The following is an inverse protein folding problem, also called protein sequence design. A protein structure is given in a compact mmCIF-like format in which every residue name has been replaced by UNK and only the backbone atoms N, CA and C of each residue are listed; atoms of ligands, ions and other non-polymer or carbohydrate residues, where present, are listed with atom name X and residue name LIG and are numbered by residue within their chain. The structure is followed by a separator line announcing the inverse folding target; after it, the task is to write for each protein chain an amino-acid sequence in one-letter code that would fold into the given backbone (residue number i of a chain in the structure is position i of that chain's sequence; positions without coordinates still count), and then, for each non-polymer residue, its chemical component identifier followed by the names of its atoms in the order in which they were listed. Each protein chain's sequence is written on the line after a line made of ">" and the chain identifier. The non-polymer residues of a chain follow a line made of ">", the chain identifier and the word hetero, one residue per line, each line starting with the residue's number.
data_IF_957637692300
#
_entry.id   IF_957637692300
#
_cell.length_a   1.000
_cell.length_b   1.000
_cell.length_c   1.000
_cell.angle_alpha   90.00
_cell.angle_beta   90.00
_cell.angle_gamma   90.00
#
_symmetry.space_group_name_H-M   'P 1'
#
loop_
_entity.id
_entity.type
_entity.pdbx_description
1 polymer ?
#
# COMPACT_ATOMS: atom_id res chain seq x y z
N UNK A 1 -5.26 -1.36 6.11
CA UNK A 1 -6.08 -1.11 5.07
C UNK A 1 -6.04 0.40 4.63
N UNK A 2 -6.01 0.34 3.38
CA UNK A 2 -5.60 2.27 3.21
C UNK A 2 -7.13 2.40 1.47
N UNK A 3 -7.32 3.77 2.03
CA UNK A 3 -7.97 4.64 0.62
C UNK A 3 -7.25 4.91 -0.79
N UNK A 4 -7.41 4.05 -1.74
CA UNK A 4 -6.89 5.42 -3.00
C UNK A 4 -7.64 6.78 -3.22
N UNK A 5 -7.14 7.75 -2.76
CA UNK A 5 -7.70 9.40 -2.90
C UNK A 5 -7.32 9.38 -4.21
N UNK A 6 -6.59 9.19 -4.63
CA UNK A 6 -6.06 10.00 -6.44
C UNK A 6 -5.16 9.62 -7.01
N UNK A 7 -4.51 9.64 -8.30
CA UNK A 7 -3.23 9.28 -9.11
C UNK A 7 -3.05 10.64 -9.70
N UNK A 8 -1.68 10.76 -9.04
CA UNK A 8 -0.36 11.56 -9.72
C UNK A 8 0.59 11.32 -10.87
N UNK A 9 -0.09 11.90 -11.45
CA UNK A 9 1.20 11.64 -12.86
C UNK A 9 2.17 12.73 -12.76
N UNK A 10 3.17 12.15 -12.53
CA UNK A 10 4.27 13.47 -12.53
C UNK A 10 4.83 13.93 -13.59
N UNK A 11 4.39 15.11 -13.30
CA UNK A 11 4.89 16.41 -14.58
C UNK A 11 6.21 16.84 -13.56
N UNK A 12 7.51 16.44 -14.13
CA UNK A 12 8.72 16.66 -13.78
C UNK A 12 9.28 16.44 -12.37
N UNK A 13 9.87 15.46 -12.64
CA UNK A 13 11.09 15.30 -11.53
C UNK A 13 11.94 13.88 -12.03
N UNK A 14 13.17 14.75 -12.47
CA UNK A 14 14.25 13.09 -12.98
C UNK A 14 14.15 11.79 -12.47
N UNK A 15 14.68 10.89 -13.10
CA UNK A 15 15.25 9.55 -12.69
C UNK A 15 14.37 8.83 -12.27
N UNK A 16 13.03 8.39 -12.34
CA UNK A 16 11.81 7.48 -11.75
C UNK A 16 10.61 7.14 -12.71
N UNK A 17 11.12 6.94 -14.35
CA UNK A 17 10.33 6.63 -15.24
C UNK A 17 9.41 5.65 -15.54
N UNK A 18 10.10 4.54 -14.83
CA UNK A 18 9.12 3.34 -13.93
C UNK A 18 7.83 3.28 -13.22
N UNK A 19 7.45 4.20 -12.32
CA UNK A 19 7.11 4.23 -11.22
C UNK A 19 5.10 5.35 -11.71
N UNK A 20 4.48 5.15 -10.68
CA UNK A 20 2.75 5.29 -11.22
C UNK A 20 2.85 5.81 -9.82
N UNK A 21 2.97 6.97 -9.24
CA UNK A 21 2.63 7.64 -7.57
C UNK A 21 0.40 7.56 -7.47
N UNK A 22 0.39 6.90 -6.42
CA UNK A 22 -1.03 7.22 -6.11
C UNK A 22 -1.29 7.82 -4.73
N UNK A 23 -1.92 8.40 -3.84
CA UNK A 23 -2.22 9.07 -2.90
C UNK A 23 -3.01 8.41 -2.17
N UNK A 24 -2.77 8.01 -1.29
CA UNK A 24 -3.27 6.68 -0.18
C UNK A 24 -3.52 6.94 1.17
N UNK A 25 -4.54 7.38 1.93
CA UNK A 25 -5.26 7.54 2.78
C UNK A 25 -5.08 6.41 3.82
N UNK A 26 -4.81 6.08 4.60
CA UNK A 26 -4.28 5.15 5.56
C UNK A 26 -5.23 5.05 6.53
N UNK A 27 -6.28 3.95 6.20
CA UNK A 27 -7.34 4.80 7.48
C UNK A 27 -7.04 3.32 8.85
N UNK A 28 -6.42 1.89 8.71
CA UNK A 28 -6.36 1.80 10.25
C UNK A 28 -4.68 0.63 9.24
N UNK A 29 -3.60 0.36 10.51
CA UNK A 29 -2.83 -0.06 10.26
C UNK A 29 -2.91 -1.51 11.94
N UNK A 30 -2.82 -3.06 10.76
CA UNK A 30 -2.85 -3.90 11.86
C UNK A 30 -1.81 -4.47 12.16
N UNK A 31 -0.86 -4.30 11.59
CA UNK A 31 0.38 -5.00 11.68
C UNK A 31 1.57 -3.61 11.04
N UNK A 32 2.64 -3.70 11.77
CA UNK A 32 4.09 -2.75 11.58
C UNK A 32 5.13 -3.27 12.19
N UNK A 33 6.30 -3.24 11.69
CA UNK A 33 7.53 -3.34 11.88
C UNK A 33 7.63 -2.78 13.47
N UNK A 34 8.88 -3.25 14.49
CA UNK A 34 9.05 -2.57 15.27
C UNK A 34 9.43 -0.84 15.06
N UNK A 35 10.36 -0.77 14.28
CA UNK A 35 10.66 0.31 14.00
C UNK A 35 9.98 1.08 12.53
N UNK A 36 8.70 0.41 12.38
CA UNK A 36 7.96 1.24 11.47
C UNK A 36 7.61 2.59 11.21
N UNK A 37 7.85 3.26 10.49
CA UNK A 37 7.09 4.92 11.13
C UNK A 37 5.72 5.11 10.10
N UNK A 38 4.95 3.75 9.79
CA UNK A 38 3.73 3.97 8.78
C UNK A 38 2.87 4.09 10.22
N UNK A 39 1.80 5.15 9.95
CA UNK A 39 0.33 5.62 11.27
C UNK A 39 -0.60 6.06 10.38
N UNK A 40 -1.65 5.98 10.92
CA UNK A 40 -3.15 6.48 10.11
C UNK A 40 -2.66 7.77 9.43
N UNK A 41 -3.28 8.38 8.06
CA UNK A 41 -3.20 9.64 7.30
C UNK A 41 -2.52 9.48 5.72
N UNK A 42 -2.29 10.56 5.17
CA UNK A 42 -1.65 10.82 3.57
C UNK A 42 -0.36 9.86 3.38
N UNK A 43 -0.40 8.99 2.06
CA UNK A 43 1.09 8.48 1.97
C UNK A 43 1.17 8.22 1.07
N UNK A 44 1.90 7.82 -0.25
CA UNK A 44 2.00 7.75 -1.19
C UNK A 44 2.65 6.34 -1.66
N UNK A 45 1.86 5.74 -2.24
CA UNK A 45 1.82 4.36 -3.10
C UNK A 45 1.95 4.28 -4.52
N UNK A 46 3.76 4.18 -4.51
CA UNK A 46 4.20 3.42 -5.85
C UNK A 46 3.74 2.29 -6.38
N UNK A 47 3.44 2.22 -7.76
CA UNK A 47 2.90 1.17 -8.63
C UNK A 47 4.23 0.89 -10.09
N UNK A 48 4.64 -0.02 -10.25
CA UNK A 48 5.47 0.23 -11.69
C UNK A 48 4.10 0.58 -13.03
N UNK A 49 4.80 1.20 -13.62
CA UNK A 49 4.34 1.78 -14.99
C UNK A 49 3.99 0.45 -15.63
N UNK A 50 4.87 -0.54 -15.62
CA UNK A 50 4.34 -2.04 -16.71
C UNK A 50 3.39 -2.78 -15.67
N UNK A 51 3.62 -2.96 -14.38
CA UNK A 51 2.13 -3.62 -13.63
C UNK A 51 1.03 -2.80 -13.68
N UNK A 52 0.86 -1.53 -14.11
CA UNK A 52 -0.17 -0.89 -14.21
C UNK A 52 -0.94 -2.02 -16.08
N UNK A 53 0.03 -1.80 -16.41
CA UNK A 53 -0.29 -1.93 -18.32
C UNK A 53 -0.58 -3.45 -18.47
N UNK A 54 -0.24 -4.83 -17.23
CA UNK A 54 -0.79 -5.84 -17.46
C UNK A 54 -2.27 -5.17 -16.30
N UNK A 55 -2.94 -4.58 -15.70
CA UNK A 55 -3.69 -4.47 -14.94
C UNK A 55 -3.72 -4.85 -13.65
N UNK A 56 -2.21 -5.15 -13.49
CA UNK A 56 -2.26 -6.40 -12.07
C UNK A 56 -0.95 -5.22 -11.12
N UNK A 57 -1.38 -4.59 -10.18
CA UNK A 57 -3.21 -4.72 -9.87
C UNK A 57 -3.85 -3.52 -10.33
N UNK A 58 -5.64 -4.25 -10.31
CA UNK A 58 -6.31 -3.39 -10.59
C UNK A 58 -6.91 -2.25 -9.51
N UNK A 59 -5.89 -1.21 -9.34
CA UNK A 59 -6.36 0.04 -8.48
C UNK A 59 -7.38 0.68 -9.10
N UNK A 60 -8.39 1.02 -8.21
CA UNK A 60 -9.69 1.67 -8.46
C UNK A 60 -9.45 3.00 -7.68
N UNK A 61 -9.65 4.69 -8.20
CA UNK A 61 -9.59 5.10 -7.16
C UNK A 61 -11.27 5.28 -6.54
N UNK A 62 -10.93 6.16 -5.11
CA UNK A 62 -11.97 5.89 -4.44
C UNK A 62 -12.15 4.29 -3.56
N UNK A 63 -11.92 3.64 -3.76
CA UNK A 63 -11.93 2.24 -3.14
C UNK A 63 -10.69 2.12 -2.24
N UNK A 64 -11.16 1.15 -1.00
CA UNK A 64 -9.93 0.59 -0.05
C UNK A 64 -9.74 -0.34 -0.22
N UNK A 65 -8.63 -0.46 0.16
CA UNK A 65 -7.82 -1.69 0.28
C UNK A 65 -7.45 -2.66 1.52
N UNK A 66 -7.14 -3.80 1.45
CA UNK A 66 -5.70 -4.39 2.56
C UNK A 66 -5.18 -4.20 1.48
N UNK A 67 -3.68 -4.37 2.32
CA UNK A 67 -2.48 -3.92 1.68
C UNK A 67 -1.21 -4.86 2.49
N UNK A 68 -0.90 -5.71 2.50
CA UNK A 68 0.09 -6.37 2.86
C UNK A 68 1.73 -6.56 2.17
N UNK A 69 2.30 -6.27 2.70
CA UNK A 69 3.79 -6.68 2.00
C UNK A 69 4.94 -6.41 2.65
N UNK A 70 6.03 -6.20 2.19
CA UNK A 70 7.24 -5.29 2.31
C UNK A 70 6.95 -3.86 2.74
N UNK A 71 7.16 -2.89 3.69
CA UNK A 71 6.82 -1.79 3.63
C UNK A 71 7.97 -1.24 3.15
N UNK A 72 9.38 -1.51 3.20
CA UNK A 72 10.39 -0.97 2.57
C UNK A 72 10.76 -0.98 1.29
N UNK A 73 9.89 -1.63 0.57
CA UNK A 73 10.15 -2.87 -0.73
C UNK A 73 10.77 -1.48 -1.86
N UNK A 74 10.12 -0.55 -2.32
CA UNK A 74 10.42 0.76 -2.69
C UNK A 74 12.12 1.13 -2.61
N UNK A 75 12.63 0.87 -1.27
CA UNK A 75 13.94 1.78 -0.96
C UNK A 75 14.93 1.62 -1.90
N UNK A 76 15.29 0.09 -2.08
CA UNK A 76 16.29 -0.20 -3.19
C UNK A 76 16.02 0.57 -4.01
N UNK A 77 14.84 1.21 -5.06
CA UNK A 77 14.93 1.88 -5.72
C UNK A 77 14.44 3.32 -5.73
N UNK A 78 14.76 4.01 -5.00
CA UNK A 78 14.53 5.28 -4.61
C UNK A 78 13.43 5.77 -4.12
N UNK A 79 11.95 5.00 -4.18
CA UNK A 79 10.98 6.22 -3.78
C UNK A 79 10.91 5.96 -2.44
N UNK A 80 10.14 7.13 -2.32
CA UNK A 80 10.06 7.43 -0.60
C UNK A 80 8.33 7.02 -0.51
N UNK A 81 8.12 6.28 0.56
CA UNK A 81 6.79 5.67 0.50
C UNK A 81 6.02 4.17 0.78
N UNK A 82 5.25 3.66 0.38
CA UNK A 82 5.07 2.29 0.20
C UNK A 82 5.05 2.16 -1.48
N UNK A 83 5.37 1.08 -1.43
CA UNK A 83 5.11 0.26 -2.90
C UNK A 83 5.11 -0.77 -3.32
N UNK A 84 3.94 -1.13 -4.85
CA UNK A 84 3.70 -2.51 -4.84
C UNK A 84 4.67 -3.34 -5.68
N UNK A 85 4.84 -4.20 -5.13
CA UNK A 85 5.77 -5.02 -5.97
C UNK A 85 5.52 -6.65 -5.56
N UNK A 86 6.16 -7.46 -6.12
CA UNK A 86 6.26 -8.79 -6.10
C UNK A 86 5.37 -9.59 -4.67
N UNK A 87 6.14 -8.64 -3.52
CA UNK A 87 6.00 -9.57 -2.30
C UNK A 87 4.92 -8.39 -1.51
N UNK A 88 4.23 -7.99 -2.88
CA UNK A 88 2.92 -7.06 -2.00
C UNK A 88 1.58 -7.63 -2.75
N UNK A 89 0.48 -7.55 -1.48
CA UNK A 89 -0.79 -8.48 -1.66
C UNK A 89 -1.62 -7.12 -1.74
N UNK A 90 -2.89 -6.69 -2.98
CA UNK A 90 -3.41 -5.86 -2.42
C UNK A 90 -4.85 -6.45 -3.16
N UNK A 91 -5.63 -6.38 -1.71
CA UNK A 91 -7.21 -7.26 -1.79
C UNK A 91 -8.25 -5.99 -1.79
N UNK A 92 -9.11 -5.64 -2.75
CA UNK A 92 -10.28 -4.50 -2.26
C UNK A 92 -10.66 -5.44 -1.57
N UNK A 93 -10.80 -4.12 -0.45
CA UNK A 93 -11.36 -4.04 0.85
C UNK A 93 -12.84 -4.39 0.95
N UNK A 94 -13.76 -5.29 1.86
CA UNK A 94 -14.49 -6.08 2.35
C UNK A 94 -15.28 -5.42 3.95
N UNK A 95 -16.06 -4.68 3.80
CA UNK A 95 -16.34 -4.48 5.40
C UNK A 95 -16.79 -5.52 6.56
N UNK A 96 -16.91 -7.12 6.06
CA UNK A 96 -16.86 -7.74 6.86
C UNK A 96 -15.68 -8.11 7.16
N UNK A 97 -14.50 -8.20 6.71
CA UNK A 97 -13.17 -8.23 6.94
C UNK A 97 -12.68 -7.69 8.63
N UNK A 98 -13.22 -6.23 8.50
CA UNK A 98 -12.83 -5.71 10.01
C UNK A 98 -13.16 -6.24 10.59
N UNK A 99 -13.77 -7.09 11.18
CA UNK A 99 -14.29 -8.03 12.56
C UNK A 99 -13.07 -9.54 12.19
N UNK A 100 -12.74 -9.74 11.24
CA UNK A 100 -12.23 -10.84 10.67
C UNK A 100 -10.55 -10.47 10.73
N UNK A 101 -9.70 -9.51 10.57
CA UNK A 101 -8.68 -8.38 10.67
C UNK A 101 -8.46 -8.30 12.06
N UNK A 102 -9.45 -8.01 12.72
CA UNK A 102 -9.10 -7.55 13.86
C UNK A 102 -8.83 -8.83 14.56
N UNK A 103 -9.35 -10.02 14.72
CA UNK A 103 -9.07 -11.23 15.29
C UNK A 103 -8.04 -11.53 14.99
N UNK A 104 -7.44 -11.66 14.01
CA UNK A 104 -6.70 -12.14 13.70
C UNK A 104 -5.13 -11.54 14.14
N UNK A 105 -5.46 -9.77 14.26
CA UNK A 105 -4.59 -9.08 14.90
C UNK A 105 -4.45 -9.35 16.16
N UNK A 106 -5.47 -9.46 17.01
CA UNK A 106 -5.29 -9.99 18.57
C UNK A 106 -4.73 -11.37 18.83
N UNK A 107 -5.18 -12.41 18.07
CA UNK A 107 -4.34 -13.84 18.14
C UNK A 107 -2.93 -13.60 18.14
N UNK A 108 -2.47 -12.78 17.03
CA UNK A 108 -1.03 -12.80 16.75
C UNK A 108 -0.12 -11.86 17.69
N UNK A 109 -1.11 -11.02 18.96
CA UNK A 109 -0.50 -10.26 19.70
C UNK A 109 0.32 -11.65 20.87
N UNK A 110 -0.81 -12.64 20.99
CA UNK A 110 -0.49 -13.72 21.87
C UNK A 110 0.21 -14.89 21.10
N UNK A 111 0.89 -14.87 20.53
CA UNK A 111 2.24 -15.30 20.04
C UNK A 111 3.07 -15.49 20.27
N UNK A 112 3.56 -15.86 21.59
CA UNK A 112 5.28 -15.85 22.26
C UNK A 112 6.00 -16.81 21.95
#
# INVERSE_FOLDING_TARGET
>A
MGRVVGRETAAGAGAAGGWVRFALAVQAVYKRAPRSRLRRGTLPLHVRVRDLSCKCPKIKINKSYLILGVEKEGASAGVSGLAVGERTLLLEWRDEWHRRVRRLQRRAVNCH
#
